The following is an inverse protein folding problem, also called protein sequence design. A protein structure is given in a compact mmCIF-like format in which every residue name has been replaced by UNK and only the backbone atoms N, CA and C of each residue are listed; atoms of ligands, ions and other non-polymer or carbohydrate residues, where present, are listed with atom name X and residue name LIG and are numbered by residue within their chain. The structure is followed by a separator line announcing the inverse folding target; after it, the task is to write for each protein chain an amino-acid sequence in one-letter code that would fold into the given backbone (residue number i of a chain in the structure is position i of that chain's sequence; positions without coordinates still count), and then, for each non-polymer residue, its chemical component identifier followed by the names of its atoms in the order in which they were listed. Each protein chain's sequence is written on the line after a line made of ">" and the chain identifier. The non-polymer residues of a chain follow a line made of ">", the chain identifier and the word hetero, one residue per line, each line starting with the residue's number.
data_IF_298354210225
#
_entry.id   IF_298354210225
#
_cell.length_a   1.000
_cell.length_b   1.000
_cell.length_c   1.000
_cell.angle_alpha   90.00
_cell.angle_beta   90.00
_cell.angle_gamma   90.00
#
_symmetry.space_group_name_H-M   'P 1'
#
loop_
_entity.id
_entity.type
_entity.pdbx_description
1 polymer ?
#
# COMPACT_ATOMS: atom_id res chain seq x y z
N UNK A 1 19.28 -14.87 -7.68
CA UNK A 1 17.78 -15.48 -7.10
C UNK A 1 17.32 -15.96 -7.61
N UNK A 2 17.27 -17.39 -7.50
CA UNK A 2 16.55 -18.37 -8.97
C UNK A 2 15.04 -18.60 -9.50
N UNK A 3 14.74 -18.32 -10.57
CA UNK A 3 13.44 -17.95 -11.17
C UNK A 3 12.44 -19.41 -10.33
N UNK A 4 12.74 -20.46 -9.83
CA UNK A 4 12.53 -21.32 -9.47
C UNK A 4 12.40 -21.40 -7.93
N UNK A 5 12.83 -20.44 -7.00
CA UNK A 5 12.48 -20.02 -6.13
C UNK A 5 11.43 -19.00 -5.60
N UNK A 6 11.72 -18.31 -6.72
CA UNK A 6 10.45 -17.37 -7.01
C UNK A 6 9.03 -17.68 -7.25
N UNK A 7 9.03 -18.92 -7.89
CA UNK A 7 7.80 -19.32 -8.35
C UNK A 7 7.52 -20.48 -7.39
N UNK A 8 8.02 -20.88 -6.48
CA UNK A 8 8.00 -21.26 -4.88
C UNK A 8 7.11 -20.57 -4.07
N UNK A 9 7.57 -19.10 -4.12
CA UNK A 9 6.94 -18.23 -3.18
C UNK A 9 5.76 -17.91 -3.49
N UNK A 10 5.35 -17.52 -4.65
CA UNK A 10 4.15 -17.23 -5.41
C UNK A 10 3.16 -18.40 -4.99
N UNK A 11 3.50 -19.54 -5.56
CA UNK A 11 2.60 -20.68 -5.04
C UNK A 11 2.10 -20.61 -3.63
N UNK A 12 2.97 -20.48 -2.26
CA UNK A 12 2.42 -20.55 -0.76
C UNK A 12 1.53 -19.35 -0.44
N UNK A 13 1.50 -18.07 -1.20
CA UNK A 13 0.82 -17.08 -0.76
C UNK A 13 -0.97 -17.36 -0.94
N UNK A 14 -1.28 -18.28 -1.34
CA UNK A 14 -3.20 -18.53 -1.96
C UNK A 14 -3.46 -18.95 -1.11
N UNK A 15 -3.07 -19.64 0.72
CA UNK A 15 -3.21 -20.50 1.63
C UNK A 15 -4.22 -18.97 2.54
N UNK A 16 -3.43 -18.30 2.76
CA UNK A 16 -3.49 -17.47 3.72
C UNK A 16 -5.05 -16.61 3.96
N UNK A 17 -5.44 -16.38 3.12
CA UNK A 17 -6.84 -15.28 2.91
C UNK A 17 -7.70 -15.72 3.97
N UNK A 18 -8.04 -16.74 4.32
CA UNK A 18 -9.23 -17.39 5.27
C UNK A 18 -9.32 -17.20 6.21
N UNK A 19 -7.42 -17.03 6.95
CA UNK A 19 -7.28 -17.48 8.28
C UNK A 19 -6.71 -16.12 8.81
N UNK A 20 -7.46 -14.74 8.33
CA UNK A 20 -7.12 -13.23 8.86
C UNK A 20 -8.26 -13.17 9.51
N UNK A 21 -8.95 -13.05 10.09
CA UNK A 21 -9.87 -12.69 10.38
C UNK A 21 -10.07 -13.47 11.62
N UNK A 22 -9.87 -12.83 12.97
CA UNK A 22 -9.97 -13.37 13.95
C UNK A 22 -11.42 -13.37 14.55
N UNK A 23 -11.72 -14.77 15.46
CA UNK A 23 -13.23 -15.29 15.55
C UNK A 23 -13.50 -15.04 16.79
N UNK A 24 -12.92 -13.93 17.61
CA UNK A 24 -13.49 -13.71 18.89
C UNK A 24 -13.16 -11.76 19.35
N UNK A 25 -12.83 -11.41 18.06
CA UNK A 25 -12.89 -9.97 18.27
C UNK A 25 -13.95 -9.08 17.20
N UNK A 26 -14.85 -7.96 17.72
CA UNK A 26 -15.80 -7.87 16.63
C UNK A 26 -14.55 -7.04 15.45
N UNK A 27 -14.76 -7.49 13.69
CA UNK A 27 -14.67 -7.24 13.04
C UNK A 27 -14.30 -5.94 12.59
N UNK A 28 -13.43 -5.78 11.40
CA UNK A 28 -14.42 -4.06 11.03
C UNK A 28 -15.27 -3.60 10.74
N UNK A 29 -15.98 -3.19 10.89
CA UNK A 29 -17.08 -2.38 10.56
C UNK A 29 -17.88 -3.25 9.54
N UNK A 30 -19.05 -3.58 8.41
CA UNK A 30 -18.88 -4.63 7.29
C UNK A 30 -19.35 -3.19 6.96
N UNK A 31 -19.54 -1.89 7.15
CA UNK A 31 -20.09 -0.71 6.31
C UNK A 31 -19.51 -0.18 5.48
N UNK A 32 -20.13 -0.01 4.22
CA UNK A 32 -19.54 0.67 3.20
C UNK A 32 -18.42 1.71 3.87
N UNK A 33 -17.46 2.40 2.70
CA UNK A 33 -16.29 3.88 2.90
C UNK A 33 -17.90 4.57 2.72
N UNK A 34 -17.95 5.31 3.42
CA UNK A 34 -18.87 6.66 2.92
C UNK A 34 -17.92 7.97 1.78
N UNK A 35 -18.22 8.27 0.74
CA UNK A 35 -17.97 9.10 0.36
C UNK A 35 -18.34 10.54 -0.18
N UNK A 36 -19.75 10.48 1.26
CA UNK A 36 -20.23 11.90 1.91
C UNK A 36 -19.53 12.16 3.15
N UNK A 37 -19.04 11.39 3.38
CA UNK A 37 -17.92 11.34 5.09
C UNK A 37 -16.65 12.09 4.55
N UNK A 38 -16.33 13.58 5.13
CA UNK A 38 -14.53 13.84 4.51
C UNK A 38 -13.54 13.25 5.12
N UNK A 39 -13.63 12.76 6.00
CA UNK A 39 -12.87 11.87 7.02
C UNK A 39 -12.27 10.77 6.21
N UNK A 40 -13.70 9.68 5.36
CA UNK A 40 -12.98 8.99 4.56
C UNK A 40 -12.41 9.06 3.17
N UNK A 41 -13.06 10.28 2.75
CA UNK A 41 -12.23 10.62 1.55
C UNK A 41 -10.70 10.99 1.91
N UNK A 42 -10.24 11.90 2.55
CA UNK A 42 -9.47 12.11 3.47
C UNK A 42 -8.14 10.87 3.32
N UNK A 43 -8.96 10.00 4.03
CA UNK A 43 -7.99 8.51 4.81
C UNK A 43 -8.09 7.77 3.30
N UNK A 44 -8.77 7.72 2.55
CA UNK A 44 -8.72 6.48 1.60
C UNK A 44 -8.75 7.17 0.03
N UNK A 45 -8.53 8.24 0.02
CA UNK A 45 -8.16 8.86 -1.54
C UNK A 45 -7.30 9.88 -1.31
N UNK A 46 -7.47 10.85 -0.32
CA UNK A 46 -6.34 12.12 -0.53
C UNK A 46 -5.21 11.38 -0.27
N UNK A 47 -4.73 10.73 1.11
CA UNK A 47 -3.54 10.84 1.64
C UNK A 47 -2.84 8.78 0.64
N UNK A 48 -2.92 8.51 0.07
CA UNK A 48 -2.50 8.03 -0.86
C UNK A 48 -2.11 8.79 -2.51
N UNK A 49 -2.86 9.74 -2.81
CA UNK A 49 -2.61 11.05 -3.65
C UNK A 49 -1.56 11.40 -3.40
N UNK A 50 -1.37 11.98 -2.06
CA UNK A 50 -0.18 12.70 -1.02
C UNK A 50 0.86 11.73 -1.06
N UNK A 51 0.88 10.71 -1.08
CA UNK A 51 1.83 9.60 -0.81
C UNK A 51 2.74 9.40 -2.49
N UNK A 52 1.70 9.60 -3.09
CA UNK A 52 2.50 9.19 -4.75
C UNK A 52 3.22 10.87 -4.77
N UNK A 53 2.54 11.91 -5.21
CA UNK A 53 2.83 13.25 -5.34
C UNK A 53 4.09 13.01 -4.34
N UNK A 54 4.68 12.99 -2.68
CA UNK A 54 5.69 13.41 -2.31
C UNK A 54 6.78 12.15 -2.39
N UNK A 55 6.24 10.88 -3.29
CA UNK A 55 6.86 9.99 -3.71
C UNK A 55 7.86 10.97 -5.28
N UNK A 56 7.04 11.32 -5.92
CA UNK A 56 7.87 12.15 -7.18
C UNK A 56 8.57 13.71 -6.77
N UNK A 57 8.00 14.07 -5.91
CA UNK A 57 9.25 15.36 -5.06
C UNK A 57 10.61 14.87 -4.64
N UNK A 58 10.38 14.24 -4.09
CA UNK A 58 11.70 13.19 -3.13
C UNK A 58 12.60 12.46 -4.51
N UNK A 59 11.73 11.63 -5.55
CA UNK A 59 12.33 11.22 -6.26
C UNK A 59 12.95 12.32 -7.37
N UNK A 60 12.45 13.25 -7.78
CA UNK A 60 13.29 14.58 -8.09
C UNK A 60 14.46 15.13 -7.84
N UNK A 61 14.29 15.32 -6.19
CA UNK A 61 15.32 15.76 -5.42
C UNK A 61 16.80 14.73 -5.40
N UNK A 62 16.13 13.69 -5.62
CA UNK A 62 17.21 12.52 -5.36
C UNK A 62 18.32 12.72 -6.85
N UNK A 63 17.21 12.89 -8.14
CA UNK A 63 18.22 12.88 -9.16
C UNK A 63 18.89 14.30 -8.97
N UNK A 64 18.59 15.28 -8.54
CA UNK A 64 19.46 16.48 -8.42
C UNK A 64 20.50 16.74 -7.77
N UNK A 65 20.65 15.73 -6.38
CA UNK A 65 21.75 15.76 -6.02
C UNK A 65 22.78 15.31 -6.47
N UNK A 66 22.67 14.13 -7.59
CA UNK A 66 23.99 13.58 -8.21
C UNK A 66 24.55 14.37 -9.43
N UNK A 67 23.63 15.50 -9.95
CA UNK A 67 24.16 16.21 -10.85
C UNK A 67 24.92 17.28 -10.41
N UNK A 68 24.78 17.89 -9.44
CA UNK A 68 25.72 19.26 -8.75
C UNK A 68 26.97 18.41 -8.20
N UNK A 69 27.06 17.44 -8.52
CA UNK A 69 28.76 16.97 -7.96
C UNK A 69 29.60 16.52 -9.50
N UNK A 70 28.92 17.46 -10.06
CA UNK A 70 29.74 17.31 -11.57
C UNK A 70 30.46 19.07 -11.67
#
# INVERSE_FOLDING_TARGET
>A
MDKRIILSCLTMFSGAISAQQPTGVPGPSSEPIDLSNPADIIIYIVLPLCAVLLYFVWRKKRRNKGNNKK
#
